data_IF_642196649929
#
_entry.id   IF_642196649929
#
_cell.length_a   1.000
_cell.length_b   1.000
_cell.length_c   1.000
_cell.angle_alpha   90.00
_cell.angle_beta   90.00
_cell.angle_gamma   90.00
#
_symmetry.space_group_name_H-M   'P 1'
#
loop_
_entity.id
_entity.type
_entity.pdbx_description
1 polymer ?
#
# COMPACT_ATOMS: atom_id res chain seq x y z
N UNK A 1 -44.55 35.82 -17.73
CA UNK A 1 -43.37 34.93 -17.44
C UNK A 1 -42.53 34.53 -16.99
N UNK A 2 -43.24 33.27 -16.27
CA UNK A 2 -43.41 33.23 -14.92
C UNK A 2 -43.30 31.57 -14.83
N UNK A 3 -43.14 30.59 -15.78
CA UNK A 3 -43.88 29.30 -15.57
C UNK A 3 -42.93 27.74 -16.36
N UNK A 4 -41.61 28.66 -16.71
CA UNK A 4 -40.89 27.34 -16.96
C UNK A 4 -39.26 27.63 -16.39
N UNK A 5 -39.18 28.06 -15.16
CA UNK A 5 -38.09 28.29 -14.25
C UNK A 5 -38.17 26.73 -13.34
N UNK A 6 -39.48 26.15 -13.51
CA UNK A 6 -39.23 25.25 -12.47
C UNK A 6 -39.06 23.45 -13.20
N UNK A 7 -39.05 23.57 -14.20
CA UNK A 7 -38.99 21.85 -15.02
C UNK A 7 -37.22 21.77 -14.83
N UNK A 8 -36.65 22.76 -15.28
CA UNK A 8 -35.14 22.98 -15.75
C UNK A 8 -34.22 22.73 -14.24
N UNK A 9 -34.87 22.61 -12.96
CA UNK A 9 -33.93 22.29 -11.75
C UNK A 9 -34.25 20.86 -11.18
N UNK A 10 -35.12 20.10 -12.25
CA UNK A 10 -35.30 19.08 -11.70
C UNK A 10 -34.71 17.41 -12.36
N UNK A 11 -34.13 18.14 -13.30
CA UNK A 11 -33.47 17.17 -14.60
C UNK A 11 -31.80 17.19 -14.19
N UNK A 12 -31.34 18.46 -13.47
CA UNK A 12 -30.00 18.63 -13.20
C UNK A 12 -29.00 17.41 -12.19
N UNK A 13 -30.58 16.84 -11.50
CA UNK A 13 -29.84 16.29 -10.01
C UNK A 13 -29.29 14.66 -10.13
N UNK A 14 -29.61 13.87 -11.53
CA UNK A 14 -29.66 12.51 -11.58
C UNK A 14 -28.42 12.51 -12.36
N UNK A 15 -27.59 13.36 -12.98
CA UNK A 15 -25.63 13.14 -13.81
C UNK A 15 -24.75 13.09 -12.87
N UNK A 16 -24.70 12.96 -11.35
CA UNK A 16 -23.73 12.97 -10.09
C UNK A 16 -23.98 11.41 -10.01
N UNK A 17 -23.84 10.90 -10.95
CA UNK A 17 -23.15 9.39 -10.54
C UNK A 17 -21.59 9.62 -11.18
N UNK A 18 -21.01 9.98 -10.31
CA UNK A 18 -19.50 9.73 -10.42
C UNK A 18 -19.20 8.44 -10.12
N UNK A 19 -19.42 7.29 -10.83
CA UNK A 19 -18.95 5.92 -10.03
C UNK A 19 -17.11 5.92 -10.15
N UNK A 20 -16.92 6.86 -8.93
CA UNK A 20 -15.90 6.77 -8.24
C UNK A 20 -15.30 5.62 -8.31
N UNK A 21 -14.39 5.28 -9.66
CA UNK A 21 -13.57 4.22 -9.61
C UNK A 21 -12.74 4.48 -8.61
N UNK A 22 -13.16 3.61 -7.47
CA UNK A 22 -11.59 3.12 -6.78
C UNK A 22 -10.74 2.50 -8.03
N UNK A 23 -10.25 2.78 -8.59
CA UNK A 23 -8.93 2.60 -9.09
C UNK A 23 -8.03 2.49 -7.74
N UNK A 24 -8.36 1.80 -7.00
CA UNK A 24 -7.59 0.89 -6.42
C UNK A 24 -6.03 0.21 -6.57
N UNK A 25 -5.37 1.82 -6.53
CA UNK A 25 -4.08 1.68 -7.01
C UNK A 25 -3.05 0.35 -6.06
N UNK A 26 -3.35 -0.72 -6.79
CA UNK A 26 -2.59 -1.97 -6.02
C UNK A 26 -1.44 -1.14 -5.38
N UNK A 27 -1.02 -0.98 -3.99
CA UNK A 27 0.21 -0.34 -3.25
C UNK A 27 1.34 -1.68 -3.86
N UNK A 28 2.26 -1.39 -4.86
CA UNK A 28 3.29 -1.97 -5.24
C UNK A 28 4.75 -1.80 -4.70
N UNK A 29 5.52 -2.15 -3.60
CA UNK A 29 6.90 -1.75 -2.94
C UNK A 29 7.64 -3.25 -3.66
N UNK A 30 8.39 -2.87 -4.83
CA UNK A 30 9.61 -3.93 -5.44
C UNK A 30 11.11 -3.69 -4.19
N UNK A 31 11.59 -4.70 -3.86
CA UNK A 31 12.80 -4.94 -2.92
C UNK A 31 13.96 -5.78 -3.87
N UNK A 32 15.10 -5.45 -3.82
CA UNK A 32 16.56 -6.08 -4.40
C UNK A 32 17.48 -5.54 -3.44
N UNK A 33 18.37 -6.98 -3.26
CA UNK A 33 19.56 -6.43 -2.18
C UNK A 33 20.66 -6.04 -3.25
N UNK A 34 21.14 -5.14 -3.39
CA UNK A 34 22.41 -4.73 -4.13
C UNK A 34 23.72 -6.03 -4.22
N UNK A 35 24.06 -6.31 -5.67
CA UNK A 35 25.21 -6.88 -5.68
C UNK A 35 26.44 -6.98 -5.24
N UNK A 36 26.89 -5.26 -4.47
CA UNK A 36 27.75 -5.16 -3.34
C UNK A 36 27.16 -5.42 -2.18
N UNK A 37 26.22 -5.63 -1.80
CA UNK A 37 26.10 -6.04 -0.70
C UNK A 37 26.13 -7.35 0.22
N UNK A 38 25.85 -8.86 -1.19
CA UNK A 38 26.12 -9.56 -0.56
C UNK A 38 26.39 -10.53 -1.72
N UNK A 39 27.09 -11.62 -1.78
CA UNK A 39 28.13 -12.40 -2.62
C UNK A 39 27.24 -13.85 -2.89
N UNK A 40 26.06 -13.92 -1.70
CA UNK A 40 25.36 -15.18 -2.21
C UNK A 40 24.25 -15.21 -1.98
N UNK A 41 23.25 -16.43 -2.90
CA UNK A 41 21.75 -16.19 -2.16
C UNK A 41 21.35 -16.24 -0.86
N UNK A 42 20.52 -15.28 -0.80
CA UNK A 42 20.41 -15.23 0.83
C UNK A 42 18.51 -15.92 0.80
N UNK A 43 18.67 -16.58 2.49
CA UNK A 43 17.01 -17.25 3.18
C UNK A 43 16.96 -16.54 4.37
N UNK A 44 15.73 -16.33 4.52
CA UNK A 44 15.29 -15.53 5.78
C UNK A 44 13.85 -14.87 5.35
N UNK A 45 13.60 -13.90 6.20
CA UNK A 45 12.30 -13.01 6.06
C UNK A 45 12.53 -11.56 5.82
N UNK A 46 11.95 -11.04 4.34
CA UNK A 46 11.90 -9.83 4.21
C UNK A 46 10.68 -9.25 5.21
N UNK A 47 11.19 -7.93 5.80
CA UNK A 47 9.75 -7.20 6.69
C UNK A 47 9.81 -5.55 5.78
N UNK A 48 8.78 -4.96 5.57
CA UNK A 48 8.67 -3.97 4.69
C UNK A 48 7.61 -3.26 5.91
N UNK A 49 8.64 -1.88 6.14
CA UNK A 49 8.00 -1.20 7.79
C UNK A 49 7.63 0.35 7.14
N UNK A 50 6.37 0.59 7.28
CA UNK A 50 6.37 2.22 7.65
C UNK A 50 6.46 2.99 9.11
N UNK A 51 6.34 4.06 8.73
CA UNK A 51 6.71 4.87 9.49
C UNK A 51 5.54 5.94 9.00
N UNK A 52 4.52 7.05 9.59
CA UNK A 52 3.71 8.01 9.58
C UNK A 52 4.00 9.17 9.47
N UNK A 53 5.19 9.28 10.54
CA UNK A 53 5.89 10.11 10.86
C UNK A 53 7.44 9.87 11.26
N UNK A 54 8.40 11.59 11.35
CA UNK A 54 9.85 10.61 10.97
C UNK A 54 10.46 11.24 12.24
N UNK A 55 9.85 10.62 13.15
CA UNK A 55 10.56 10.87 14.53
C UNK A 55 11.77 9.75 15.24
N UNK A 56 11.28 8.59 15.03
CA UNK A 56 12.79 7.32 14.41
C UNK A 56 12.84 6.89 13.61
N UNK A 57 13.53 6.19 13.39
CA UNK A 57 13.47 4.40 12.07
C UNK A 57 12.62 3.86 12.41
N UNK A 58 11.71 3.44 11.06
CA UNK A 58 10.40 2.63 11.37
C UNK A 58 10.70 1.37 12.20
N UNK A 59 11.38 0.15 12.32
CA UNK A 59 11.33 -0.80 13.08
C UNK A 59 11.70 -0.54 14.71
N UNK A 60 11.64 0.91 15.05
CA UNK A 60 11.73 1.49 16.81
C UNK A 60 10.12 1.97 16.85
N UNK A 61 9.30 1.89 16.11
CA UNK A 61 7.74 2.09 16.08
C UNK A 61 6.89 1.24 15.74
N UNK A 62 7.24 0.56 15.73
CA UNK A 62 5.66 -0.99 15.13
C UNK A 62 5.84 -1.21 16.74
N UNK A 63 4.02 -0.92 17.06
CA UNK A 63 3.75 -1.73 17.86
C UNK A 63 2.09 -2.49 17.36
N UNK A 64 1.72 -3.04 18.92
CA UNK A 64 0.38 -3.32 18.45
C UNK A 64 -0.48 -3.13 19.03
N UNK A 65 -1.07 -1.29 19.73
CA UNK A 65 -1.49 -0.61 20.08
C UNK A 65 -2.44 0.43 18.90
N UNK A 66 -3.17 1.29 19.52
CA UNK A 66 -3.87 2.10 18.27
C UNK A 66 -3.07 2.96 17.69
N UNK A 67 -2.09 3.37 17.42
CA UNK A 67 -0.93 3.90 16.77
C UNK A 67 -0.18 2.89 15.83
N UNK A 68 -0.60 1.24 15.75
CA UNK A 68 0.53 0.45 15.19
C UNK A 68 0.97 1.19 13.91
N UNK A 69 2.29 1.01 13.42
CA UNK A 69 2.82 1.30 12.28
C UNK A 69 2.30 0.08 11.49
N UNK A 70 2.59 0.27 10.32
CA UNK A 70 2.17 -0.94 9.02
C UNK A 70 2.88 -1.67 9.03
N UNK A 71 3.33 -2.74 8.64
CA UNK A 71 3.97 -3.78 8.45
C UNK A 71 3.75 -5.48 7.65
N UNK A 72 4.45 -5.84 6.66
CA UNK A 72 4.40 -6.67 5.78
C UNK A 72 5.88 -7.18 5.65
N UNK A 73 5.06 -8.37 5.54
CA UNK A 73 6.76 -9.84 5.93
C UNK A 73 6.26 -10.94 5.25
N UNK A 74 7.44 -11.19 3.80
CA UNK A 74 7.04 -12.65 3.51
C UNK A 74 8.49 -13.38 3.74
N UNK A 75 8.81 -14.78 3.77
CA UNK A 75 9.71 -15.64 3.75
C UNK A 75 10.60 -14.97 2.25
N UNK A 76 11.23 -15.48 1.89
CA UNK A 76 12.39 -15.37 0.89
C UNK A 76 13.98 -16.65 1.08
N UNK A 77 13.96 -17.53 -0.09
CA UNK A 77 14.55 -18.57 0.08
C UNK A 77 15.32 -18.69 -1.26
N UNK A 78 16.59 -18.74 -1.09
CA UNK A 78 17.74 -18.33 -2.09
C UNK A 78 17.95 -17.00 -2.85
N UNK A 79 17.19 -16.10 -2.47
CA UNK A 79 17.16 -14.74 -3.07
C UNK A 79 18.31 -14.34 -3.56
N UNK A 80 18.64 -14.45 -5.13
CA UNK A 80 19.94 -13.68 -5.07
C UNK A 80 20.01 -12.50 -5.51
N UNK A 81 21.40 -11.78 -4.86
CA UNK A 81 21.68 -10.49 -5.33
C UNK A 81 21.22 -9.74 -6.53
N UNK A 82 20.05 -8.76 -6.74
CA UNK A 82 19.66 -8.49 -7.62
C UNK A 82 18.30 -8.69 -8.05
N UNK A 83 17.92 -9.49 -7.54
CA UNK A 83 16.10 -10.28 -7.70
C UNK A 83 15.58 -9.64 -7.26
N UNK A 84 14.42 -9.29 -7.67
CA UNK A 84 13.40 -8.51 -7.58
C UNK A 84 12.05 -9.11 -6.54
N UNK A 85 12.18 -9.07 -5.10
CA UNK A 85 11.03 -9.28 -3.98
C UNK A 85 9.94 -8.36 -4.38
N UNK A 86 8.69 -8.86 -4.63
CA UNK A 86 7.19 -7.80 -4.76
C UNK A 86 6.15 -7.79 -3.43
N UNK A 87 6.18 -6.85 -3.05
CA UNK A 87 5.03 -6.59 -1.71
C UNK A 87 4.22 -6.42 -2.45
N UNK A 88 2.93 -7.00 -2.46
CA UNK A 88 1.86 -6.40 -3.35
C UNK A 88 0.61 -6.92 -2.30
N UNK A 89 -0.61 -6.50 -2.83
CA UNK A 89 -2.01 -7.06 -2.19
C UNK A 89 -2.25 -8.39 -1.62
N UNK A 90 -0.94 -9.60 -1.81
CA UNK A 90 -0.93 -10.96 -1.66
C UNK A 90 0.04 -11.10 -0.50
N UNK A 91 0.67 -10.03 0.18
CA UNK A 91 1.63 -9.94 0.99
C UNK A 91 0.64 -9.87 2.30
N UNK A 92 1.41 -10.71 3.55
CA UNK A 92 0.34 -10.72 4.76
C UNK A 92 0.99 -9.53 5.54
N UNK A 93 0.21 -8.57 6.12
CA UNK A 93 0.59 -7.42 7.35
C UNK A 93 -0.10 -7.21 8.37
N UNK A 94 0.06 -6.27 9.21
CA UNK A 94 -0.51 -5.77 10.57
C UNK A 94 -0.25 -4.26 10.68
N UNK A 95 -1.30 -3.53 10.48
CA UNK A 95 -2.52 -4.04 11.50
C UNK A 95 -4.03 -4.31 9.93
N UNK A 96 -2.93 -3.80 8.44
CA UNK A 96 -3.60 -4.16 7.17
C UNK A 96 -3.40 -5.63 7.14
N UNK A 97 -4.08 -6.72 6.83
CA UNK A 97 -4.26 -7.78 6.65
C UNK A 97 -3.42 -8.21 5.09
N UNK A 98 -3.37 -6.82 4.16
CA UNK A 98 -2.48 -7.09 3.05
C UNK A 98 -1.96 -5.60 2.51
N UNK A 99 -0.85 -5.76 1.95
CA UNK A 99 -0.53 -4.37 1.28
C UNK A 99 -1.73 -3.60 0.14
#
# INVERSE_FOLDING_TARGET
>A
MRKYIIPFFLVVGLISCETGQTSGANAVVSVSISKDLVDAPEDGRLLLLFADNNDREPRFQINAGLNAQPVFGQNVTGMKPGEVQVFDEKVFGFPYPSL
#
